data_IF_721539766042
#
_entry.id   IF_721539766042
#
_cell.length_a   1.000
_cell.length_b   1.000
_cell.length_c   1.000
_cell.angle_alpha   90.00
_cell.angle_beta   90.00
_cell.angle_gamma   90.00
#
_symmetry.space_group_name_H-M   'P 1'
#
loop_
_entity.id
_entity.type
_entity.pdbx_description
1 polymer ?
#
# COMPACT_ATOMS: atom_id res chain seq x y z
N UNK A 1 14.04 0.03 10.77
CA UNK A 1 15.02 0.57 9.08
C UNK A 1 15.86 2.17 10.28
N UNK A 2 15.20 2.79 10.90
CA UNK A 2 15.80 3.83 11.58
C UNK A 2 16.74 3.53 12.17
N UNK A 3 17.25 2.31 12.88
CA UNK A 3 18.26 1.95 13.71
C UNK A 3 19.38 1.75 12.72
N UNK A 4 19.30 0.75 11.53
CA UNK A 4 20.03 0.13 10.73
C UNK A 4 20.23 0.89 9.46
N UNK A 5 20.80 1.71 8.85
CA UNK A 5 20.48 2.75 7.90
C UNK A 5 21.07 1.83 6.37
N UNK A 6 22.00 1.34 6.71
CA UNK A 6 22.48 0.23 5.24
C UNK A 6 21.84 -0.60 5.45
N UNK A 7 21.03 -1.15 5.91
CA UNK A 7 19.85 -2.39 5.39
C UNK A 7 18.93 -2.34 4.02
N UNK A 8 20.07 -2.59 2.78
CA UNK A 8 19.64 -2.06 2.01
C UNK A 8 18.35 -3.63 1.30
N UNK A 9 18.96 -5.01 1.91
CA UNK A 9 18.37 -6.29 1.83
C UNK A 9 16.82 -5.93 2.29
N UNK A 10 16.78 -5.90 3.35
CA UNK A 10 15.11 -5.99 4.27
C UNK A 10 14.87 -4.58 3.20
N UNK A 11 15.30 -3.51 3.44
CA UNK A 11 14.28 -2.39 2.44
C UNK A 11 14.30 -3.15 1.12
N UNK A 12 14.60 -3.97 0.43
CA UNK A 12 14.31 -4.39 -0.79
C UNK A 12 12.93 -5.37 -0.71
N UNK A 13 13.15 -6.18 0.46
CA UNK A 13 11.74 -6.83 1.11
C UNK A 13 10.79 -6.51 1.00
N UNK A 14 10.50 -5.13 1.89
CA UNK A 14 9.58 -4.34 2.10
C UNK A 14 9.32 -3.88 1.06
N UNK A 15 9.67 -3.25 0.20
CA UNK A 15 9.54 -2.59 -1.50
C UNK A 15 8.38 -3.39 -1.92
N UNK A 16 9.23 -4.76 -1.82
CA UNK A 16 8.36 -6.00 -2.94
C UNK A 16 6.74 -5.80 -2.47
N UNK A 17 6.86 -6.44 -0.60
CA UNK A 17 5.82 -6.19 0.03
C UNK A 17 4.50 -5.29 -0.09
N UNK A 18 5.11 -3.90 -0.07
CA UNK A 18 4.11 -2.57 -0.34
C UNK A 18 4.11 -2.60 -1.67
N UNK A 19 4.55 -3.05 -3.09
CA UNK A 19 3.91 -2.82 -4.13
C UNK A 19 2.89 -4.01 -4.60
N UNK A 20 3.25 -5.15 -4.36
CA UNK A 20 1.93 -6.23 -4.16
C UNK A 20 0.44 -5.91 -3.40
N UNK A 21 0.84 -4.89 -1.90
CA UNK A 21 -0.31 -4.28 -1.69
C UNK A 21 -0.93 -3.23 -1.99
N UNK A 22 -0.19 -2.74 -2.50
CA UNK A 22 -0.64 -1.55 -3.46
C UNK A 22 -1.59 -1.87 -4.89
N UNK A 23 -0.82 -2.95 -5.42
CA UNK A 23 -1.95 -3.51 -6.09
C UNK A 23 -3.35 -4.45 -6.01
N UNK A 24 -3.06 -5.08 -4.78
CA UNK A 24 -4.43 -5.66 -4.67
C UNK A 24 -5.33 -4.39 -4.24
N UNK A 25 -4.89 -3.30 -3.52
CA UNK A 25 -5.73 -2.35 -2.95
C UNK A 25 -6.31 -1.50 -3.88
N UNK A 26 -5.78 -1.86 -5.14
CA UNK A 26 -6.53 -0.67 -6.66
C UNK A 26 -7.13 -1.78 -7.11
N UNK A 27 -6.90 -3.00 -6.94
CA UNK A 27 -7.78 -3.96 -7.80
C UNK A 27 -9.19 -3.82 -6.84
N UNK A 28 -8.83 -4.24 -5.55
CA UNK A 28 -9.83 -4.02 -4.56
C UNK A 28 -10.94 -2.96 -4.61
N UNK A 29 -10.17 -1.24 -4.91
CA UNK A 29 -11.20 -0.30 -5.02
C UNK A 29 -11.57 -0.57 -6.59
N UNK A 30 -11.22 -0.83 -7.52
CA UNK A 30 -12.26 -0.82 -8.77
C UNK A 30 -12.92 -1.95 -8.50
N UNK A 31 -12.95 -2.94 -8.14
CA UNK A 31 -14.37 -3.72 -7.66
C UNK A 31 -15.47 -3.36 -6.83
N UNK A 32 -14.84 -2.52 -5.76
CA UNK A 32 -15.51 -2.44 -5.27
C UNK A 32 -14.96 -1.46 -3.86
N UNK A 33 -16.06 0.10 -4.11
CA UNK A 33 -15.04 1.12 -3.22
C UNK A 33 -15.73 0.83 -1.87
N UNK A 34 -16.62 0.37 -1.65
CA UNK A 34 -16.94 0.80 0.08
C UNK A 34 -16.35 -0.93 0.34
N UNK A 35 -15.90 -2.29 -0.13
CA UNK A 35 -15.11 -2.54 0.86
C UNK A 35 -13.16 -2.05 1.08
N UNK A 36 -13.46 -1.00 0.02
CA UNK A 36 -11.88 -0.52 -0.08
C UNK A 36 -11.44 0.25 1.08
N UNK A 37 -12.43 1.38 0.93
CA UNK A 37 -13.10 2.47 2.61
C UNK A 37 -13.11 1.72 3.55
N UNK A 38 -13.80 0.72 4.04
CA UNK A 38 -14.04 -0.16 5.46
C UNK A 38 -12.96 -0.74 5.40
N UNK A 39 -11.91 -1.26 4.67
CA UNK A 39 -10.61 -1.64 5.13
C UNK A 39 -9.38 -0.87 5.23
N UNK A 40 -9.06 0.60 4.35
CA UNK A 40 -8.88 1.10 4.98
C UNK A 40 -8.72 1.76 5.99
N UNK A 41 -9.79 2.37 6.35
CA UNK A 41 -10.31 3.06 7.66
C UNK A 41 -10.03 1.80 8.86
N UNK A 42 -10.82 0.50 8.35
CA UNK A 42 -10.17 -0.11 9.53
C UNK A 42 -8.24 -0.78 9.91
N UNK A 43 -7.58 -0.65 8.96
CA UNK A 43 -6.03 -0.23 8.95
C UNK A 43 -5.37 0.61 9.01
N UNK A 44 -5.93 1.94 9.30
CA UNK A 44 -5.24 3.09 9.65
C UNK A 44 -4.72 3.52 7.66
N UNK A 45 -4.95 3.00 7.08
CA UNK A 45 -3.84 3.10 5.76
C UNK A 45 -3.88 4.37 4.96
N UNK A 46 -2.69 5.33 5.07
CA UNK A 46 -3.32 6.38 4.69
C UNK A 46 -3.72 6.24 2.70
N UNK A 47 -4.86 6.95 2.26
CA UNK A 47 -5.36 6.78 0.93
C UNK A 47 -4.34 7.47 -0.10
N UNK A 48 -3.62 6.92 -0.68
CA UNK A 48 -3.18 7.40 -1.87
C UNK A 48 -3.89 8.49 -2.62
N UNK A 49 -3.15 9.50 -2.60
CA UNK A 49 -3.81 11.01 -3.12
C UNK A 49 -3.82 11.22 -4.25
N UNK A 50 -2.41 10.34 -5.13
CA UNK A 50 -2.34 9.86 -6.91
C UNK A 50 -2.85 9.08 -7.34
N UNK A 51 -3.76 8.87 -7.23
CA UNK A 51 -4.57 7.71 -8.09
C UNK A 51 -5.95 8.92 -8.80
N UNK A 52 -5.22 10.08 -9.16
CA UNK A 52 -5.82 10.74 -10.32
C UNK A 52 -5.39 9.88 -11.22
N UNK A 53 -6.13 8.84 -12.31
CA UNK A 53 -6.50 8.29 -13.13
C UNK A 53 -5.54 8.97 -14.29
N UNK A 54 -4.94 8.45 -15.53
CA UNK A 54 -5.28 8.39 -17.02
C UNK A 54 -6.64 10.02 -16.88
#
# INVERSE_FOLDING_TARGET
MKLHSKDYSSQRGLWKILGKRKRLLIYLRRKSILRYEKLINQLGIRIPKTVKFL
#
